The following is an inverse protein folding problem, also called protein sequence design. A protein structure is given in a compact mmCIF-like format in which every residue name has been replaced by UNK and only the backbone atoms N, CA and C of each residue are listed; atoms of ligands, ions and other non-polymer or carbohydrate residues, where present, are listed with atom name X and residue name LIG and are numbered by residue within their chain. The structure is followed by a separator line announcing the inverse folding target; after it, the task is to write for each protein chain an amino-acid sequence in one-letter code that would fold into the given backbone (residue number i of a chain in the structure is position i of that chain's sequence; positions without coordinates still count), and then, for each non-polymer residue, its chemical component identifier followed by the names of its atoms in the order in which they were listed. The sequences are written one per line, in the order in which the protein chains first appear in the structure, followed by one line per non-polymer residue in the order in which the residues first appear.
data_IF_423354051887
#
_entry.id   IF_423354051887
#
_cell.length_a   1.000
_cell.length_b   1.000
_cell.length_c   1.000
_cell.angle_alpha   90.00
_cell.angle_beta   90.00
_cell.angle_gamma   90.00
#
_symmetry.space_group_name_H-M   'P 1'
#
loop_
_entity.id
_entity.type
_entity.pdbx_description
1 polymer ?
#
# COMPACT_ATOMS: atom_id res chain seq x y z
N UNK A 1 -15.77 5.35 1.87
CA UNK A 1 -15.04 5.92 0.47
C UNK A 1 -13.95 6.32 0.10
N UNK A 2 -13.56 6.04 -1.03
CA UNK A 2 -12.16 6.47 -1.17
C UNK A 2 -11.97 7.70 -1.84
N UNK A 3 -10.78 8.57 -0.69
CA UNK A 3 -10.45 10.00 -1.06
C UNK A 3 -9.63 10.12 -1.76
N UNK A 4 -9.36 10.36 -2.78
CA UNK A 4 -8.34 11.42 -3.62
C UNK A 4 -8.15 12.71 -3.57
N UNK A 5 -8.83 13.34 -3.06
CA UNK A 5 -8.92 14.88 -2.96
C UNK A 5 -7.42 15.54 -2.78
N UNK A 6 -6.77 16.10 -3.21
CA UNK A 6 -5.12 16.50 -3.48
C UNK A 6 -5.07 18.28 -2.65
N UNK A 7 -6.37 18.66 -1.85
CA UNK A 7 -5.98 20.01 -1.32
C UNK A 7 -6.59 19.79 0.28
N UNK A 8 -5.40 19.90 0.86
CA UNK A 8 -5.88 19.90 2.35
C UNK A 8 -6.71 21.06 2.95
N UNK A 9 -6.98 21.88 2.52
CA UNK A 9 -7.75 22.79 2.71
C UNK A 9 -8.94 21.99 3.29
N UNK A 10 -9.70 21.31 1.98
CA UNK A 10 -10.51 20.17 1.74
C UNK A 10 -10.80 18.60 2.88
N UNK A 11 -9.53 18.41 3.31
CA UNK A 11 -9.26 17.53 5.22
C UNK A 11 -9.39 18.08 5.72
N UNK A 12 -9.11 19.34 6.00
CA UNK A 12 -9.29 19.93 6.95
C UNK A 12 -10.89 19.92 7.86
N UNK A 13 -11.55 20.01 6.50
CA UNK A 13 -12.95 21.13 6.46
C UNK A 13 -14.20 20.03 6.37
N UNK A 14 -13.48 19.14 5.42
CA UNK A 14 -14.87 17.90 5.04
C UNK A 14 -14.94 16.86 5.58
N UNK A 15 -13.46 16.69 5.78
CA UNK A 15 -13.48 15.29 7.08
C UNK A 15 -13.92 15.13 7.97
N UNK A 16 -14.02 16.16 8.94
CA UNK A 16 -14.88 16.19 10.20
C UNK A 16 -16.28 16.20 9.62
N UNK A 17 -16.13 17.20 8.84
CA UNK A 17 -18.18 17.58 8.41
C UNK A 17 -18.65 15.75 7.94
N UNK A 18 -17.96 15.62 6.98
CA UNK A 18 -18.63 13.92 7.30
C UNK A 18 -18.45 12.70 7.81
N UNK A 19 -17.31 12.64 8.69
CA UNK A 19 -17.11 11.86 10.32
C UNK A 19 -18.49 12.17 11.30
N UNK A 20 -18.93 13.60 11.20
CA UNK A 20 -20.09 13.97 12.01
C UNK A 20 -21.25 13.39 11.63
N UNK A 21 -21.60 14.15 10.30
CA UNK A 21 -22.50 13.53 9.17
C UNK A 21 -22.99 11.81 9.35
N UNK A 22 -22.08 11.30 8.96
CA UNK A 22 -21.93 9.74 8.73
C UNK A 22 -20.58 9.27 9.62
N UNK A 23 -20.80 8.63 11.00
CA UNK A 23 -20.24 8.24 11.65
C UNK A 23 -19.68 6.85 11.30
N UNK A 24 -20.69 6.02 10.97
CA UNK A 24 -19.93 4.46 10.63
C UNK A 24 -19.24 4.38 8.83
N UNK A 25 -19.12 5.78 8.51
CA UNK A 25 -19.01 6.32 6.63
C UNK A 25 -17.43 6.17 7.10
N UNK A 26 -16.60 4.95 6.88
CA UNK A 26 -14.93 4.65 6.63
C UNK A 26 -14.65 5.69 5.16
N UNK A 27 -13.60 6.15 5.95
CA UNK A 27 -12.96 7.14 4.71
C UNK A 27 -11.01 6.47 4.38
N UNK A 28 -11.31 6.24 3.33
CA UNK A 28 -10.25 5.50 2.74
C UNK A 28 -9.26 6.38 2.16
N UNK A 29 -7.62 6.91 2.41
CA UNK A 29 -6.64 7.89 1.48
C UNK A 29 -6.68 6.67 0.33
N UNK A 30 -6.28 7.51 -0.98
CA UNK A 30 -5.71 6.97 -1.80
C UNK A 30 -4.31 7.87 -2.27
N UNK A 31 -3.52 8.75 -1.50
CA UNK A 31 -2.73 9.13 -1.91
C UNK A 31 -0.88 8.64 -1.14
N UNK A 32 -0.71 7.74 -2.48
CA UNK A 32 0.58 6.72 -2.35
C UNK A 32 1.55 8.08 -1.75
N UNK A 33 1.82 8.72 -2.49
CA UNK A 33 2.64 9.87 -2.44
C UNK A 33 2.88 10.79 -0.96
N UNK A 34 1.94 10.88 -0.55
CA UNK A 34 1.31 11.56 0.75
C UNK A 34 0.54 10.60 2.03
N UNK A 35 1.47 9.72 2.11
CA UNK A 35 0.79 8.98 3.48
C UNK A 35 0.66 9.21 4.65
N UNK A 36 2.25 9.74 4.88
CA UNK A 36 1.92 10.71 6.58
C UNK A 36 0.86 11.64 7.01
N UNK A 37 0.52 12.53 5.85
CA UNK A 37 -0.04 13.89 5.73
C UNK A 37 -1.84 13.20 5.94
N UNK A 38 -2.48 12.11 5.33
CA UNK A 38 -3.65 11.39 5.42
C UNK A 38 -3.72 10.55 6.69
N UNK A 39 -2.30 9.84 7.06
CA UNK A 39 -2.34 8.65 8.02
C UNK A 39 -3.11 9.29 9.38
N UNK A 40 -3.44 10.42 10.00
CA UNK A 40 -4.10 10.68 11.34
C UNK A 40 -5.62 10.84 11.01
N UNK A 41 -5.95 10.51 9.82
CA UNK A 41 -7.43 11.27 9.62
C UNK A 41 -8.47 10.31 8.76
N UNK A 42 -7.91 9.16 9.00
CA UNK A 42 -8.62 8.08 7.68
C UNK A 42 -8.76 6.78 8.67
N UNK A 43 -9.44 5.79 8.26
CA UNK A 43 -9.71 4.06 8.87
C UNK A 43 -9.04 3.52 8.48
N UNK A 44 -8.50 3.68 7.25
CA UNK A 44 -7.42 2.95 5.95
C UNK A 44 -6.50 3.45 4.83
N UNK A 45 -5.93 2.48 4.64
CA UNK A 45 -5.55 3.12 3.07
C UNK A 45 -5.99 2.13 1.78
N UNK A 46 -6.13 2.88 0.79
CA UNK A 46 -6.76 2.45 -0.45
C UNK A 46 -5.84 2.67 -1.62
N UNK A 47 -4.72 2.39 -1.41
CA UNK A 47 -3.36 2.65 -1.88
C UNK A 47 -2.82 1.91 -2.57
N UNK A 48 -1.92 1.65 -4.28
CA UNK A 48 -1.42 0.75 -4.61
C UNK A 48 -0.16 0.37 -3.99
N UNK A 49 0.47 1.34 -2.51
CA UNK A 49 1.32 0.69 -1.89
C UNK A 49 1.17 -0.38 -1.29
N UNK A 50 -0.01 -0.46 -0.84
CA UNK A 50 -0.80 -1.81 0.09
C UNK A 50 -0.24 -3.20 -0.44
N UNK A 51 -0.21 -2.99 -2.11
CA UNK A 51 0.44 -3.91 -2.65
C UNK A 51 2.34 -4.66 -2.19
N UNK A 52 2.81 -3.51 -1.86
CA UNK A 52 4.43 -3.81 -1.60
C UNK A 52 4.73 -3.22 -0.59
N UNK A 53 4.06 -2.89 0.71
CA UNK A 53 4.70 -3.12 2.19
C UNK A 53 3.20 -2.90 2.67
N UNK A 54 2.41 -3.29 2.95
CA UNK A 54 1.60 -3.76 3.46
C UNK A 54 1.54 -4.29 5.33
N UNK A 55 2.73 -4.85 5.87
CA UNK A 55 2.67 -4.69 7.20
C UNK A 55 3.24 -3.24 7.35
N UNK A 56 3.97 -2.20 6.88
CA UNK A 56 3.94 -0.92 7.09
C UNK A 56 3.30 -0.13 7.38
N UNK A 57 2.06 -0.42 6.45
CA UNK A 57 1.44 0.36 5.94
C UNK A 57 0.32 -0.11 7.29
N UNK A 58 -0.34 -1.23 7.86
CA UNK A 58 -0.68 -1.41 9.19
C UNK A 58 -0.25 -0.86 10.24
N UNK A 59 0.91 -0.79 10.35
CA UNK A 59 1.97 0.44 11.59
C UNK A 59 1.39 1.57 11.36
N UNK A 60 1.54 2.25 10.07
CA UNK A 60 0.79 3.37 9.99
C UNK A 60 -0.90 3.57 10.74
N UNK A 61 -1.48 2.97 9.88
CA UNK A 61 -2.67 2.97 10.04
C UNK A 61 -2.60 3.25 11.80
N UNK A 62 -1.93 2.42 12.60
CA UNK A 62 -1.91 1.93 14.28
C UNK A 62 -1.50 3.06 14.71
N UNK A 63 -0.69 3.79 14.43
CA UNK A 63 0.25 4.80 14.77
C UNK A 63 -0.77 6.34 14.50
N UNK A 64 -1.08 6.24 13.25
CA UNK A 64 -2.16 7.79 12.61
C UNK A 64 -3.24 7.74 14.07
N UNK A 65 -4.12 6.68 13.85
CA UNK A 65 -5.00 6.43 14.92
C UNK A 65 -4.81 6.97 16.20
N UNK A 66 -3.63 6.17 16.63
CA UNK A 66 -3.23 6.53 18.37
C UNK A 66 -2.73 7.96 18.16
N UNK A 67 -2.83 8.46 16.87
CA UNK A 67 -1.90 10.37 16.68
C UNK A 67 -0.36 10.58 17.65
N UNK A 68 0.60 8.96 17.41
CA UNK A 68 1.72 9.01 17.52
C UNK A 68 2.27 10.11 16.08
N UNK A 69 2.50 10.73 16.28
CA UNK A 69 3.20 11.31 14.79
C UNK A 69 4.77 11.31 15.15
N UNK A 70 5.39 10.87 16.20
CA UNK A 70 6.80 10.35 16.16
C UNK A 70 7.03 9.22 15.61
N UNK A 71 6.48 8.26 15.67
CA UNK A 71 6.57 6.88 15.22
C UNK A 71 6.34 7.12 13.66
N UNK A 72 4.90 7.84 13.45
CA UNK A 72 4.32 8.16 12.32
C UNK A 72 5.76 8.06 11.34
N UNK A 73 6.06 9.60 11.66
CA UNK A 73 7.58 10.15 10.93
C UNK A 73 8.67 9.06 10.75
N UNK A 74 9.26 8.13 11.67
CA UNK A 74 9.90 6.87 11.69
C UNK A 74 9.50 6.19 10.45
N UNK A 75 8.22 5.44 10.21
CA UNK A 75 7.65 4.74 9.24
C UNK A 75 7.45 5.31 8.23
N UNK A 76 7.31 6.82 7.87
CA UNK A 76 7.28 7.46 6.53
C UNK A 76 8.83 7.76 6.31
N UNK A 77 9.61 7.93 7.48
CA UNK A 77 11.13 7.91 6.40
C UNK A 77 11.90 6.68 6.11
N UNK A 78 11.54 5.97 6.70
CA UNK A 78 11.72 4.17 5.95
C UNK A 78 11.13 4.09 4.79
N UNK A 79 10.11 4.24 4.64
CA UNK A 79 8.83 4.13 3.19
C UNK A 79 9.45 4.96 2.07
N UNK A 80 9.91 6.47 2.83
CA UNK A 80 10.51 7.61 2.02
C UNK A 80 10.90 7.26 0.86
N UNK A 81 12.37 6.57 0.80
CA UNK A 81 13.12 5.95 -0.51
C UNK A 81 12.11 5.08 -1.24
N UNK A 82 11.34 4.20 -0.82
CA UNK A 82 10.87 3.52 -2.03
C UNK A 82 9.51 4.65 -2.38
N UNK A 83 8.98 5.58 -1.72
CA UNK A 83 7.90 6.19 -1.99
C UNK A 83 8.30 6.91 -3.34
N UNK A 84 9.53 7.54 -3.01
CA UNK A 84 10.55 8.18 -4.26
C UNK A 84 10.26 7.26 -5.33
N UNK A 85 10.82 6.19 -5.06
CA UNK A 85 11.50 5.39 -6.60
C UNK A 85 10.17 4.81 -7.04
N UNK A 86 9.23 4.73 -6.74
CA UNK A 86 7.90 4.46 -7.34
C UNK A 86 6.70 5.45 -7.36
N UNK A 87 6.27 6.44 -6.67
CA UNK A 87 5.19 7.23 -6.73
C UNK A 87 5.53 8.83 -6.91
N UNK A 88 7.15 9.09 -6.81
CA UNK A 88 7.60 10.83 -7.47
C UNK A 88 8.40 10.42 -8.69
N UNK A 89 7.69 9.22 -9.35
CA UNK A 89 8.15 9.32 -10.89
C UNK A 89 7.48 10.41 -11.47
N UNK A 90 7.81 10.48 -13.00
CA UNK A 90 7.18 11.78 -13.85
C UNK A 90 5.37 11.26 -14.31
N UNK A 91 4.94 10.33 -14.11
CA UNK A 91 3.55 10.18 -13.98
C UNK A 91 2.95 8.54 -13.34
N UNK A 92 1.77 8.53 -12.99
CA UNK A 92 1.10 7.46 -12.66
C UNK A 92 0.88 6.58 -13.41
N UNK A 93 0.98 7.05 -14.30
CA UNK A 93 1.56 4.82 -15.45
C UNK A 93 3.16 4.77 -15.30
N UNK A 94 4.39 5.66 -15.04
CA UNK A 94 5.57 4.72 -14.67
C UNK A 94 5.20 4.17 -13.50
N UNK A 95 4.53 4.56 -12.32
CA UNK A 95 4.48 4.45 -10.90
C UNK A 95 3.46 3.29 -11.07
N UNK A 96 2.68 2.41 -11.81
CA UNK A 96 2.45 1.37 -12.18
C UNK A 96 2.86 0.12 -12.10
N UNK A 97 4.39 0.66 -13.36
CA UNK A 97 5.31 -0.17 -13.95
C UNK A 97 6.05 -0.26 -12.36
N UNK A 98 6.54 0.39 -11.75
CA UNK A 98 7.34 0.80 -10.65
C UNK A 98 6.64 -0.27 -9.87
N UNK A 99 5.49 -0.42 -9.29
CA UNK A 99 4.95 -1.44 -8.29
C UNK A 99 5.32 -3.13 -8.90
N UNK A 100 5.19 -3.42 -10.11
CA UNK A 100 5.49 -4.38 -10.46
C UNK A 100 7.33 -4.61 -10.56
N UNK A 101 8.16 -3.72 -10.37
CA UNK A 101 9.05 -3.97 -10.15
C UNK A 101 10.04 -4.43 -8.63
N UNK A 102 8.87 -3.64 -7.81
CA UNK A 102 8.84 -3.84 -5.97
C UNK A 102 8.36 -4.96 -5.96
N UNK A 103 7.34 -5.48 -6.39
CA UNK A 103 7.00 -7.08 -6.13
C UNK A 103 7.62 -8.23 -6.54
N UNK A 104 8.33 -8.00 -8.24
CA UNK A 104 9.99 -8.59 -8.13
C UNK A 104 10.62 -8.78 -7.07
N UNK A 105 11.34 -7.72 -7.12
CA UNK A 105 11.68 -7.44 -5.63
C UNK A 105 11.44 -7.65 -4.65
N UNK A 106 10.35 -8.34 -4.07
CA UNK A 106 9.98 -9.01 -2.78
C UNK A 106 9.71 -10.52 -3.02
N UNK A 107 10.16 -10.79 -4.74
CA UNK A 107 9.83 -12.15 -4.98
C UNK A 107 8.26 -12.84 -4.88
N UNK A 108 7.30 -11.97 -5.46
CA UNK A 108 5.54 -12.05 -5.13
C UNK A 108 5.49 -12.08 -6.61
N UNK A 109 6.32 -11.73 -7.68
CA UNK A 109 5.98 -11.70 -8.96
C UNK A 109 7.09 -12.17 -9.33
N UNK A 110 7.18 -12.86 -10.91
CA UNK A 110 8.65 -13.00 -11.43
C UNK A 110 9.31 -12.00 -12.19
N UNK A 111 8.42 -11.45 -13.25
CA UNK A 111 8.68 -10.24 -13.97
C UNK A 111 7.66 -9.28 -13.74
N UNK A 112 8.14 -8.03 -14.32
CA UNK A 112 7.39 -6.71 -14.05
C UNK A 112 6.81 -6.23 -15.47
N UNK A 113 6.71 -7.18 -16.55
CA UNK A 113 5.75 -6.89 -17.90
C UNK A 113 4.83 -6.63 -17.59
N UNK A 114 4.25 -5.50 -18.38
CA UNK A 114 3.27 -4.45 -18.65
C UNK A 114 2.92 -4.85 -20.06
N UNK A 115 1.30 -4.43 -20.20
CA UNK A 115 0.80 -4.59 -21.74
C UNK A 115 0.68 -3.00 -21.92
N UNK A 116 0.46 -2.69 -22.93
CA UNK A 116 0.34 -1.73 -23.85
C UNK A 116 -1.37 -1.02 -23.18
N UNK A 117 -1.34 0.54 -23.01
CA UNK A 117 -0.20 1.62 -22.84
C UNK A 117 0.60 1.70 -21.96
N UNK A 118 0.97 1.06 -20.89
CA UNK A 118 1.91 1.03 -20.34
C UNK A 118 3.05 0.69 -20.83
N UNK A 119 4.55 1.56 -20.62
CA UNK A 119 5.64 1.01 -21.81
C UNK A 119 6.94 0.96 -20.41
N UNK A 120 7.79 -0.10 -20.66
CA UNK A 120 8.82 -0.33 -19.76
C UNK A 120 9.16 1.06 -18.60
N UNK A 121 9.95 1.11 -17.75
CA UNK A 121 10.97 2.42 -16.89
C UNK A 121 12.19 2.27 -18.04
N UNK A 122 12.88 2.86 -17.77
CA UNK A 122 13.82 3.67 -18.55
C UNK A 122 14.99 2.44 -17.96
N UNK A 123 16.12 2.00 -18.02
CA UNK A 123 17.12 1.45 -17.62
C UNK A 123 17.71 1.68 -16.37
N UNK A 124 17.67 0.56 -15.31
CA UNK A 124 18.35 1.05 -14.29
C UNK A 124 17.13 0.92 -13.35
N UNK A 125 15.96 1.28 -13.24
CA UNK A 125 14.66 1.64 -12.83
C UNK A 125 14.67 0.68 -11.74
N UNK A 126 15.14 -0.74 -12.20
CA UNK A 126 14.62 -1.61 -11.39
C UNK A 126 15.71 -1.93 -10.65
N UNK A 127 17.09 -1.37 -10.58
CA UNK A 127 18.10 -1.55 -9.62
C UNK A 127 17.46 -0.45 -8.47
N UNK A 128 17.26 0.67 -8.83
CA UNK A 128 16.94 1.69 -7.58
C UNK A 128 16.08 0.96 -6.95
N UNK A 129 14.66 0.87 -7.78
CA UNK A 129 13.58 0.02 -7.01
C UNK A 129 13.94 -1.06 -5.74
N UNK A 130 14.29 -1.73 -6.33
CA UNK A 130 15.16 -2.65 -6.06
C UNK A 130 16.19 -2.66 -4.27
N UNK A 131 16.64 -1.46 -4.24
CA UNK A 131 17.41 -1.20 -3.25
C UNK A 131 16.96 -0.18 -2.48
N UNK A 132 15.59 0.31 -3.14
CA UNK A 132 14.72 0.78 -1.87
C UNK A 132 14.05 -0.03 -1.15
N UNK A 133 13.41 -1.11 -2.21
CA UNK A 133 12.44 -2.24 -1.30
C UNK A 133 13.60 -3.05 0.30
N UNK A 134 14.81 -3.25 -0.43
CA UNK A 134 15.96 -3.45 0.71
C UNK A 134 16.13 -2.29 1.84
N UNK A 135 16.21 -1.01 1.18
CA UNK A 135 16.14 -0.21 2.48
C UNK A 135 14.92 -0.10 3.43
N UNK A 136 14.12 -0.37 2.87
CA UNK A 136 12.39 -0.13 3.86
C UNK A 136 12.14 -0.96 4.24
N UNK A 137 13.15 -1.91 4.78
CA UNK A 137 13.27 -3.68 5.39
C UNK A 137 12.08 -4.37 5.07
N UNK A 138 11.48 -4.62 3.57
CA UNK A 138 10.69 -5.03 3.46
C UNK A 138 11.45 -6.65 2.56
N UNK A 139 10.92 -7.93 3.62
CA UNK A 139 11.05 -9.04 3.12
C UNK A 139 11.12 -9.48 1.61
N UNK A 140 11.50 -10.71 1.36
CA UNK A 140 11.32 -11.48 0.17
C UNK A 140 10.02 -12.51 1.01
N UNK A 141 9.13 -12.43 -0.40
CA UNK A 141 7.66 -13.15 0.55
C UNK A 141 7.69 -14.52 -0.32
N UNK A 142 8.31 -15.78 0.69
CA UNK A 142 7.83 -17.18 -0.07
C UNK A 142 6.54 -17.40 -0.51
N UNK A 143 6.20 -17.19 -1.82
CA UNK A 143 4.69 -17.76 -2.14
C UNK A 143 4.28 -19.18 -2.10
N UNK A 144 5.49 -20.06 -2.09
CA UNK A 144 5.03 -21.43 -1.88
C UNK A 144 4.60 -21.96 -0.69
N UNK A 145 5.39 -21.23 0.39
CA UNK A 145 4.69 -21.34 1.75
C UNK A 145 3.48 -20.80 2.26
N UNK A 146 2.47 -19.69 1.11
CA UNK A 146 1.66 -19.39 1.55
C UNK A 146 0.35 -20.33 1.17
N UNK A 147 0.62 -20.42 -0.01
CA UNK A 147 -0.41 -21.72 -0.89
C UNK A 147 -0.48 -23.09 0.20
N UNK A 148 0.63 -23.57 1.01
CA UNK A 148 0.20 -24.66 2.33
C UNK A 148 -0.59 -24.88 3.01
N UNK A 149 -0.63 -23.19 3.24
CA UNK A 149 -1.63 -23.05 4.74
C UNK A 149 -3.18 -22.68 4.35
N UNK A 150 -3.49 -22.75 3.21
CA UNK A 150 -4.85 -22.54 2.54
C UNK A 150 -5.56 -23.92 2.32
N UNK A 151 -5.16 -25.34 2.64
CA UNK A 151 -5.48 -26.40 2.44
C UNK A 151 -6.58 -27.38 3.45
N UNK A 152 -6.28 -26.77 4.51
CA UNK A 152 -7.09 -27.15 6.03
C UNK A 152 -8.30 -26.37 6.32
N UNK A 153 -9.27 -26.20 5.05
CA UNK A 153 -10.72 -25.79 5.62
C UNK A 153 -11.74 -26.45 5.29
N UNK A 154 -11.79 -27.67 6.33
CA UNK A 154 -13.40 -28.31 6.09
C UNK A 154 -13.92 -29.62 5.38
N UNK A 155 -13.18 -30.56 5.61
CA UNK A 155 -14.25 -31.43 5.01
C UNK A 155 -15.82 -31.81 5.89
N UNK A 156 -16.55 -31.17 5.15
CA UNK A 156 -17.85 -31.32 5.99
C UNK A 156 -18.28 -32.83 5.32
N UNK A 157 -18.93 -33.67 6.92
CA UNK A 157 -19.28 -34.81 6.19
C UNK A 157 -20.72 -34.51 6.30
N UNK A 158 -21.14 -34.86 4.95
CA UNK A 158 -22.70 -35.38 4.47
C UNK A 158 -23.11 -36.21 5.47
N UNK A 159 -23.75 -36.24 7.05
CA UNK A 159 -24.60 -36.83 7.50
C UNK A 159 -26.30 -36.83 6.89
N UNK A 160 -26.57 -38.13 6.49
CA UNK A 160 -27.60 -38.52 5.62
C UNK A 160 -28.71 -37.89 7.00
N UNK A 161 -29.73 -38.07 6.51
CA UNK A 161 -31.30 -37.73 7.00
C UNK A 161 -32.28 -37.97 6.05
N UNK A 162 -33.03 -39.07 6.42
CA UNK A 162 -34.60 -39.49 5.75
C UNK A 162 -35.52 -38.51 4.68
#
# INVERSE_FOLDING_TARGET
MKNGVRNMRRWDVEIPIIHKQRPELQILTCHDEYLLHTAFDIDGFLVGYGNIAPELLIQMIEVGKAKDYARARQLHDQLLPLTKAVYHRGSHMEGTVALKHALVARGILNHATVRSPLMPLAEGADKEIHAAVQFADLPKINVSKLQSNGSNGTSGSTNGYH
#
